data_IF_236899084376
#
_entry.id   IF_236899084376
#
_cell.length_a   1.000
_cell.length_b   1.000
_cell.length_c   1.000
_cell.angle_alpha   90.00
_cell.angle_beta   90.00
_cell.angle_gamma   90.00
#
_symmetry.space_group_name_H-M   'P 1'
#
loop_
_entity.id
_entity.type
_entity.pdbx_description
1 polymer ?
#
# COMPACT_ATOMS: atom_id res chain seq x y z
N UNK A 1 2.04 7.98 9.18
CA UNK A 1 3.34 7.25 8.62
C UNK A 1 4.88 7.34 8.53
N UNK A 2 5.40 6.41 9.37
CA UNK A 2 7.10 6.94 9.78
C UNK A 2 7.91 8.01 8.90
N UNK A 3 9.37 8.33 8.81
CA UNK A 3 10.08 8.85 7.97
C UNK A 3 10.48 7.82 7.19
N UNK A 4 10.56 6.78 7.74
CA UNK A 4 11.52 5.51 7.00
C UNK A 4 10.62 5.34 5.55
N UNK A 5 9.64 4.87 6.32
CA UNK A 5 8.44 4.14 5.52
C UNK A 5 8.51 5.46 4.21
N UNK A 6 8.04 6.64 4.35
CA UNK A 6 8.07 7.65 3.20
C UNK A 6 9.36 7.77 2.45
N UNK A 7 10.35 7.33 2.73
CA UNK A 7 11.83 7.34 2.07
C UNK A 7 11.48 6.03 1.68
N UNK A 8 11.65 5.05 2.18
CA UNK A 8 11.06 3.63 0.93
C UNK A 8 10.08 3.63 0.03
N UNK A 9 8.75 4.42 0.34
CA UNK A 9 7.78 4.21 -0.51
C UNK A 9 8.47 5.11 -2.18
N UNK A 10 9.00 6.61 -1.67
CA UNK A 10 9.64 7.18 -2.37
C UNK A 10 10.41 6.69 -3.41
N UNK A 11 11.66 5.80 -2.64
CA UNK A 11 12.23 4.61 -3.64
C UNK A 11 11.76 4.02 -4.59
N UNK A 12 10.41 3.65 -3.97
CA UNK A 12 9.73 2.45 -4.69
C UNK A 12 9.39 2.95 -5.83
N UNK A 13 8.59 4.54 -5.79
CA UNK A 13 8.55 4.81 -7.15
C UNK A 13 9.22 5.49 -7.92
N UNK A 14 10.75 6.06 -7.31
CA UNK A 14 11.82 6.42 -8.31
C UNK A 14 12.23 5.18 -9.13
N UNK A 15 12.16 4.05 -8.24
CA UNK A 15 12.71 2.54 -9.15
C UNK A 15 11.93 2.57 -10.41
N UNK A 16 10.86 3.00 -10.25
CA UNK A 16 9.35 2.36 -11.26
C UNK A 16 9.30 3.40 -12.47
N UNK A 17 9.25 4.66 -12.20
CA UNK A 17 9.05 5.89 -13.35
C UNK A 17 9.99 5.44 -14.69
N UNK A 18 11.44 5.87 -14.09
CA UNK A 18 12.88 5.63 -15.42
C UNK A 18 13.68 5.24 -14.87
N UNK A 19 13.78 3.90 -14.60
CA UNK A 19 15.05 3.48 -13.95
C UNK A 19 15.88 4.02 -15.51
N UNK A 20 16.95 4.61 -15.36
CA UNK A 20 18.10 5.08 -16.16
C UNK A 20 19.21 4.38 -15.33
N UNK A 21 20.67 3.89 -15.71
CA UNK A 21 21.50 3.39 -14.96
C UNK A 21 22.24 3.98 -13.61
N UNK A 22 22.04 4.93 -13.84
CA UNK A 22 22.36 6.11 -12.92
C UNK A 22 20.94 6.01 -11.97
N UNK A 23 20.12 6.14 -11.98
CA UNK A 23 18.93 5.93 -11.09
C UNK A 23 18.88 4.80 -10.56
N UNK A 24 18.96 3.64 -10.92
CA UNK A 24 18.98 2.42 -10.11
C UNK A 24 20.06 2.02 -9.37
N UNK A 25 21.41 2.85 -9.38
CA UNK A 25 22.84 2.68 -8.40
C UNK A 25 22.51 3.87 -7.42
N UNK A 26 21.30 5.08 -8.15
CA UNK A 26 21.37 5.73 -6.83
C UNK A 26 20.57 4.96 -5.34
N UNK A 27 19.15 4.54 -6.07
CA UNK A 27 17.94 3.88 -5.41
C UNK A 27 18.50 2.90 -4.90
N UNK A 28 20.09 2.05 -5.04
CA UNK A 28 20.43 1.22 -4.62
C UNK A 28 21.14 1.29 -3.31
N UNK A 29 22.29 2.54 -3.50
CA UNK A 29 22.73 3.26 -2.59
C UNK A 29 21.84 3.93 -1.55
N UNK A 30 21.05 4.18 -1.89
CA UNK A 30 20.09 4.74 -0.68
C UNK A 30 19.42 3.86 0.05
N UNK A 31 18.95 2.77 -0.52
CA UNK A 31 18.45 0.95 0.05
C UNK A 31 19.65 0.67 1.35
N UNK A 32 20.81 1.05 0.95
CA UNK A 32 21.72 0.20 1.56
C UNK A 32 22.29 1.10 2.58
N UNK A 33 21.95 2.22 2.68
CA UNK A 33 22.03 3.38 3.36
C UNK A 33 20.96 3.22 4.70
N UNK A 34 20.04 2.63 4.18
CA UNK A 34 18.67 2.34 4.77
C UNK A 34 18.75 1.44 6.15
N UNK A 35 19.31 0.32 5.32
CA UNK A 35 20.02 -0.89 5.84
C UNK A 35 19.87 -0.48 7.81
N UNK A 36 20.64 -0.20 8.13
CA UNK A 36 20.50 0.26 9.80
C UNK A 36 19.49 0.56 10.29
N UNK A 37 18.79 1.87 9.86
CA UNK A 37 17.32 1.69 10.18
C UNK A 37 16.52 1.10 9.97
N UNK A 38 16.66 0.01 8.97
CA UNK A 38 15.42 -0.90 8.81
C UNK A 38 15.80 -2.59 9.60
N UNK A 39 17.08 -2.74 9.67
CA UNK A 39 17.12 -3.58 11.09
C UNK A 39 16.83 -3.46 12.06
N UNK A 40 16.86 -2.18 12.91
CA UNK A 40 16.44 -1.17 14.05
C UNK A 40 14.37 -1.71 14.42
N UNK A 41 14.17 -2.25 13.47
CA UNK A 41 12.86 -2.01 13.33
C UNK A 41 12.03 -3.46 14.25
N UNK A 42 11.54 -3.23 15.26
CA UNK A 42 10.89 -3.65 15.85
C UNK A 42 9.84 -4.75 15.23
N UNK A 43 9.89 -6.37 14.91
CA UNK A 43 9.20 -6.98 14.26
C UNK A 43 8.18 -7.70 14.99
N UNK A 44 7.69 -7.43 16.08
CA UNK A 44 6.92 -7.78 17.12
C UNK A 44 5.63 -6.50 16.80
N UNK A 45 5.95 -5.55 16.70
CA UNK A 45 4.77 -4.53 15.38
C UNK A 45 4.48 -4.81 14.52
N UNK A 46 3.01 -4.76 14.50
CA UNK A 46 2.91 -4.89 12.30
C UNK A 46 3.25 -3.76 11.96
N UNK A 47 3.25 -2.61 11.96
CA UNK A 47 3.47 -1.75 11.64
C UNK A 47 4.80 -1.84 11.12
N UNK A 48 6.20 -1.83 11.53
CA UNK A 48 7.03 -1.50 11.74
C UNK A 48 7.71 -3.13 10.83
N UNK A 49 6.90 -4.06 11.22
CA UNK A 49 7.10 -5.74 10.12
C UNK A 49 6.85 -5.36 8.62
N UNK A 50 5.42 -4.93 8.53
CA UNK A 50 5.11 -4.26 7.33
C UNK A 50 6.30 -3.31 6.32
N UNK A 51 6.80 -1.99 7.30
CA UNK A 51 7.93 -1.01 6.97
C UNK A 51 8.82 -1.92 6.05
N UNK A 52 9.58 -2.89 7.48
CA UNK A 52 10.29 -3.79 6.91
C UNK A 52 10.30 -4.66 5.68
N UNK A 53 9.25 -5.14 6.03
CA UNK A 53 9.07 -5.63 4.26
C UNK A 53 8.80 -5.20 3.19
N UNK A 54 8.85 -3.65 2.84
CA UNK A 54 8.89 -2.85 1.74
C UNK A 54 10.20 -2.54 1.52
N UNK A 55 11.15 -2.61 2.62
CA UNK A 55 12.68 -2.35 2.88
C UNK A 55 13.33 -3.83 2.16
N UNK A 56 12.72 -5.21 1.96
CA UNK A 56 13.52 -5.93 2.04
C UNK A 56 12.72 -6.32 0.78
N UNK A 57 11.85 -5.98 -0.26
CA UNK A 57 11.89 -5.90 -1.59
C UNK A 57 12.05 -5.01 -2.12
N UNK A 58 12.76 -3.51 -1.65
CA UNK A 58 13.80 -2.51 -2.49
C UNK A 58 14.87 -2.84 -2.06
N UNK A 59 15.42 -3.73 -1.33
CA UNK A 59 17.17 -4.38 -1.74
C UNK A 59 17.09 -5.21 -2.32
N UNK A 60 15.92 -5.74 -2.43
CA UNK A 60 16.06 -7.37 -3.74
C UNK A 60 15.67 -6.84 -5.26
N UNK A 61 15.14 -5.94 -4.80
CA UNK A 61 14.46 -5.30 -6.04
C UNK A 61 15.16 -4.29 -6.57
N UNK A 62 16.00 -3.51 -5.98
CA UNK A 62 17.40 -2.72 -6.37
C UNK A 62 18.33 -3.68 -7.01
N UNK A 63 18.64 -4.91 -5.94
CA UNK A 63 20.00 -5.49 -6.49
C UNK A 63 19.37 -6.10 -7.89
N UNK A 64 18.27 -6.57 -8.33
CA UNK A 64 17.96 -7.52 -9.19
C UNK A 64 18.24 -6.10 -10.24
N UNK A 65 17.72 -4.66 -10.49
CA UNK A 65 17.54 -3.92 -11.41
C UNK A 65 19.01 -3.42 -11.62
N UNK A 66 19.79 -3.64 -11.01
CA UNK A 66 21.20 -3.23 -11.47
C UNK A 66 21.71 -4.27 -12.34
N UNK A 67 21.55 -5.51 -11.83
CA UNK A 67 22.07 -6.53 -12.83
C UNK A 67 21.35 -7.05 -14.16
N UNK A 68 19.95 -6.60 -14.39
CA UNK A 68 19.18 -6.76 -14.97
C UNK A 68 18.52 -6.16 -15.20
N UNK A 69 18.27 -4.58 -16.31
CA UNK A 69 17.58 -3.77 -16.24
C UNK A 69 16.38 -4.31 -17.70
N UNK A 70 16.32 -4.61 -18.11
CA UNK A 70 15.52 -5.09 -19.53
C UNK A 70 14.63 -5.82 -18.76
N UNK A 71 14.77 -6.97 -18.17
CA UNK A 71 14.19 -8.14 -17.65
C UNK A 71 13.02 -7.42 -16.16
N UNK A 72 13.36 -6.05 -15.75
CA UNK A 72 13.15 -5.72 -14.64
C UNK A 72 11.49 -4.94 -15.10
N UNK A 73 11.43 -4.44 -16.56
CA UNK A 73 10.25 -3.32 -16.86
C UNK A 73 9.42 -4.24 -17.32
N UNK A 74 9.61 -5.48 -17.26
CA UNK A 74 8.11 -6.09 -18.38
C UNK A 74 7.84 -7.55 -17.85
N UNK A 75 6.66 -7.90 -18.35
CA UNK A 75 6.06 -9.09 -18.05
C UNK A 75 5.37 -9.29 -16.74
N UNK A 76 5.08 -9.90 -16.33
CA UNK A 76 4.04 -10.48 -15.31
C UNK A 76 4.40 -9.93 -13.86
N UNK A 77 5.59 -9.99 -13.45
CA UNK A 77 6.26 -9.19 -12.20
C UNK A 77 5.86 -7.69 -12.43
N UNK A 78 5.75 -6.73 -13.09
CA UNK A 78 5.39 -5.43 -13.48
C UNK A 78 3.72 -4.99 -13.56
N UNK A 79 3.22 -6.05 -13.74
CA UNK A 79 1.59 -6.12 -13.65
C UNK A 79 1.31 -6.34 -12.34
N UNK A 80 1.95 -7.06 -11.37
CA UNK A 80 1.14 -7.23 -9.93
C UNK A 80 1.91 -5.79 -9.27
N UNK A 81 3.12 -5.64 -9.74
CA UNK A 81 3.43 -4.27 -9.08
C UNK A 81 2.59 -3.31 -8.76
N UNK A 82 2.01 -3.03 -10.36
CA UNK A 82 1.18 -1.89 -11.12
C UNK A 82 0.20 -2.29 -10.14
N UNK A 83 -0.54 -3.37 -10.01
CA UNK A 83 -1.81 -4.19 -9.02
C UNK A 83 -1.55 -3.27 -7.97
N UNK A 84 -0.46 -3.54 -6.98
CA UNK A 84 -0.57 -3.48 -5.85
C UNK A 84 -0.01 -2.39 -5.30
N UNK A 85 0.91 -1.42 -6.29
CA UNK A 85 0.33 0.52 -6.03
C UNK A 85 -0.70 0.97 -6.50
N UNK A 86 -1.47 0.39 -7.28
CA UNK A 86 -2.69 0.61 -7.49
C UNK A 86 -4.02 0.44 -6.33
N UNK A 87 -3.96 -0.19 -5.87
CA UNK A 87 -4.47 -0.82 -4.44
C UNK A 87 -4.21 -0.18 -3.28
N UNK A 88 -2.69 0.23 -3.42
CA UNK A 88 -2.00 0.91 -2.15
C UNK A 88 -2.97 2.37 -2.13
N UNK A 89 -2.96 2.89 -3.52
CA UNK A 89 -2.72 4.07 -4.15
C UNK A 89 -4.48 4.03 -3.24
N UNK A 90 -5.34 3.77 -3.64
CA UNK A 90 -6.83 3.30 -3.28
C UNK A 90 -7.11 2.98 -2.23
N UNK A 91 -6.37 2.57 -0.95
CA UNK A 91 -6.40 2.50 0.58
C UNK A 91 -5.55 3.30 1.31
N UNK A 92 -5.04 4.56 0.45
CA UNK A 92 -4.34 5.72 0.67
C UNK A 92 -5.25 7.09 0.50
N UNK A 93 -6.04 6.60 -0.09
CA UNK A 93 -6.99 7.97 -0.18
C UNK A 93 -8.10 7.50 0.23
N UNK A 94 -8.54 6.62 1.33
CA UNK A 94 -9.49 6.03 2.29
C UNK A 94 -11.06 5.59 1.40
N UNK A 95 -11.81 5.62 2.45
CA UNK A 95 -13.19 4.97 1.41
C UNK A 95 -13.64 4.68 2.46
N UNK A 96 -15.40 4.12 1.77
CA UNK A 96 -16.41 2.99 2.66
C UNK A 96 -15.78 2.15 2.96
N UNK A 97 -16.02 1.10 3.89
CA UNK A 97 -16.16 -0.31 4.20
C UNK A 97 -15.75 -0.87 2.96
N UNK A 98 -17.19 -0.99 2.52
CA UNK A 98 -17.25 -1.47 1.34
C UNK A 98 -16.38 -1.13 0.43
N UNK A 99 -15.32 -0.45 -0.32
CA UNK A 99 -14.59 0.23 -1.09
C UNK A 99 -13.20 -1.08 -0.91
N UNK A 100 -13.11 -0.49 0.46
CA UNK A 100 -11.84 -1.54 1.21
C UNK A 100 -12.18 -3.01 1.14
N UNK A 101 -13.10 -3.71 1.04
CA UNK A 101 -13.53 -5.24 1.03
C UNK A 101 -13.34 -5.05 -0.50
N UNK A 102 -13.89 -4.43 -1.38
CA UNK A 102 -13.17 -5.07 -2.78
C UNK A 102 -11.69 -4.67 -3.29
N UNK A 103 -11.53 -3.88 -2.43
CA UNK A 103 -9.50 -4.29 -2.63
C UNK A 103 -9.11 -5.64 -1.89
N UNK A 104 -9.74 -5.73 -0.77
CA UNK A 104 -9.08 -6.77 -0.35
C UNK A 104 -9.21 -8.39 -1.17
N UNK A 105 -10.44 -8.14 -2.11
CA UNK A 105 -10.77 -9.00 -3.14
C UNK A 105 -9.95 -9.18 -4.46
N UNK A 106 -9.23 -7.95 -4.86
CA UNK A 106 -8.15 -7.88 -5.81
C UNK A 106 -6.97 -8.14 -5.59
N UNK A 107 -6.29 -8.05 -3.72
CA UNK A 107 -5.34 -8.59 -3.05
C UNK A 107 -5.33 -9.74 -3.10
N UNK A 108 -6.21 -10.51 -2.72
CA UNK A 108 -6.59 -12.12 -2.83
C UNK A 108 -6.28 -13.00 -4.73
N UNK A 109 -6.86 -11.73 -5.26
CA UNK A 109 -6.48 -12.34 -6.87
C UNK A 109 -4.82 -11.91 -6.96
N UNK A 110 -4.17 -11.02 -6.90
CA UNK A 110 -2.70 -10.76 -6.55
C UNK A 110 -2.06 -12.01 -6.00
N UNK A 111 -2.45 -12.07 -4.83
CA UNK A 111 -1.61 -13.25 -3.79
C UNK A 111 -1.52 -14.16 -4.93
N UNK A 112 -2.28 -15.10 -5.49
CA UNK A 112 -2.61 -16.03 -6.38
C UNK A 112 -1.92 -15.54 -7.61
N UNK A 113 -1.58 -14.79 -8.17
CA UNK A 113 -0.93 -14.59 -9.80
C UNK A 113 0.61 -14.38 -8.38
N UNK A 114 0.77 -13.65 -7.60
CA UNK A 114 2.55 -14.24 -7.21
C UNK A 114 2.58 -15.59 -6.71
N UNK A 115 1.89 -16.51 -6.22
CA UNK A 115 2.32 -18.02 -5.99
C UNK A 115 2.55 -18.60 -7.56
N UNK A 116 2.16 -18.07 -8.82
CA UNK A 116 1.74 -18.64 -9.72
C UNK A 116 3.60 -17.99 -10.18
N UNK A 117 3.96 -17.17 -10.40
CA UNK A 117 5.64 -16.46 -10.75
C UNK A 117 6.50 -17.19 -10.39
N UNK A 118 7.74 -17.47 -10.84
CA UNK A 118 9.08 -18.22 -10.52
C UNK A 118 9.31 -18.01 -9.26
N UNK A 119 10.12 -18.65 -8.66
CA UNK A 119 10.79 -19.01 -6.92
C UNK A 119 11.14 -17.69 -7.00
N UNK A 120 12.38 -17.33 -7.73
CA UNK A 120 13.07 -16.09 -7.69
C UNK A 120 12.35 -14.89 -7.67
N UNK A 121 11.28 -14.66 -8.04
CA UNK A 121 10.80 -13.03 -8.30
C UNK A 121 9.67 -13.62 -7.16
N UNK A 122 9.20 -14.43 -6.41
CA UNK A 122 8.04 -14.63 -5.66
C UNK A 122 8.66 -14.15 -4.15
N UNK A 123 9.54 -14.23 -3.85
CA UNK A 123 9.88 -13.33 -2.28
C UNK A 123 10.05 -12.21 -2.36
N UNK A 124 10.29 -11.29 -2.99
CA UNK A 124 10.30 -9.77 -3.42
C UNK A 124 9.13 -9.65 -3.40
N UNK A 125 8.11 -10.51 -4.40
CA UNK A 125 6.45 -9.65 -4.42
C UNK A 125 5.80 -10.16 -3.22
N UNK A 126 6.09 -10.72 -2.34
CA UNK A 126 5.57 -11.52 -1.55
C UNK A 126 6.00 -10.73 -0.11
N UNK A 127 6.34 -9.60 -0.18
CA UNK A 127 7.01 -8.50 0.42
C UNK A 127 6.70 -6.83 0.77
N UNK A 128 6.66 -7.24 -0.64
CA UNK A 128 5.24 -6.01 -1.23
C UNK A 128 3.84 -6.19 -1.04
N UNK A 129 3.55 -7.58 -1.25
CA UNK A 129 2.19 -7.92 -1.12
C UNK A 129 1.85 -7.58 0.23
N UNK A 130 2.86 -7.93 1.48
CA UNK A 130 2.40 -8.32 2.86
C UNK A 130 2.88 -6.94 3.63
N UNK A 131 3.43 -5.81 2.91
CA UNK A 131 3.25 -4.51 3.08
C UNK A 131 1.84 -4.04 2.85
N UNK A 132 1.29 -4.47 1.48
CA UNK A 132 0.30 -3.44 1.02
C UNK A 132 -1.30 -3.91 1.86
N UNK A 133 -1.25 -5.55 2.16
CA UNK A 133 -2.23 -5.97 2.70
C UNK A 133 -2.22 -5.27 3.97
N UNK A 134 -1.25 -4.98 4.82
CA UNK A 134 -1.29 -4.52 6.53
C UNK A 134 -1.78 -3.20 6.35
N UNK A 135 -0.96 -2.31 5.26
CA UNK A 135 -1.65 -0.39 4.91
C UNK A 135 -3.23 -0.92 4.61
N UNK A 136 -3.90 -1.65 3.74
CA UNK A 136 -4.82 -2.04 3.36
C UNK A 136 -6.08 -2.62 5.00
N UNK A 137 -5.50 -3.00 5.53
CA UNK A 137 -5.76 -3.76 6.97
C UNK A 137 -6.40 -2.32 8.24
N UNK A 138 -5.23 -1.60 7.66
CA UNK A 138 -5.01 -0.84 8.77
C UNK A 138 -6.17 0.72 8.07
N UNK A 139 -6.62 0.72 7.05
CA UNK A 139 -7.28 1.39 6.21
C UNK A 139 -8.51 1.37 6.53
N UNK A 140 -8.77 -0.01 6.54
CA UNK A 140 -10.26 -0.79 6.89
C UNK A 140 -10.77 -0.85 8.63
N UNK A 141 -9.84 -1.00 8.87
CA UNK A 141 -9.84 -0.88 10.66
C UNK A 141 -9.83 0.77 10.91
N UNK A 142 -9.65 1.97 10.48
CA UNK A 142 -10.03 3.11 10.31
C UNK A 142 -11.18 3.72 9.79
N UNK A 143 -11.26 2.71 8.95
CA UNK A 143 -12.97 3.58 7.81
C UNK A 143 -13.75 2.81 9.40
N UNK A 144 -13.92 1.24 9.61
CA UNK A 144 -14.83 0.79 10.49
C UNK A 144 -15.26 1.43 11.58
N UNK A 145 -14.05 2.26 12.25
CA UNK A 145 -14.07 2.64 13.55
C UNK A 145 -14.66 4.26 13.35
N UNK A 146 -14.53 4.83 12.13
CA UNK A 146 -15.21 6.06 11.83
C UNK A 146 -16.62 5.99 11.74
N UNK A 147 -17.17 4.54 10.85
CA UNK A 147 -18.38 4.45 10.67
C UNK A 147 -19.09 4.19 11.95
N UNK A 148 -18.37 2.99 12.56
CA UNK A 148 -19.27 3.41 14.24
C UNK A 148 -19.24 4.50 15.15
N UNK A 149 -18.60 5.33 14.94
CA UNK A 149 -18.10 7.04 15.82
C UNK A 149 -18.67 7.82 15.60
N UNK A 150 -19.92 7.79 14.10
CA UNK A 150 -20.80 8.62 13.91
C UNK A 150 -21.68 8.55 15.36
N UNK A 151 -22.14 9.41 15.92
CA UNK A 151 -23.34 9.44 16.69
C UNK A 151 -24.31 9.98 15.68
N UNK A 152 -25.74 9.39 15.90
CA UNK A 152 -26.96 9.27 14.83
C UNK A 152 -27.39 10.44 15.37
N UNK A 153 -26.48 11.78 15.77
CA UNK A 153 -26.99 13.14 16.11
C UNK A 153 -26.82 14.06 15.13
N UNK A 154 -27.22 13.36 13.98
CA UNK A 154 -27.85 14.24 12.42
C UNK A 154 -29.06 14.12 12.27
N UNK A 155 -29.87 13.48 13.21
CA UNK A 155 -31.17 12.91 12.32
C UNK A 155 -32.51 13.40 13.23
N UNK A 156 -32.27 14.29 13.87
CA UNK A 156 -33.16 15.25 13.98
C UNK A 156 -33.14 17.08 13.63
N UNK A 157 -33.60 17.06 12.81
CA UNK A 157 -34.24 18.62 12.31
C UNK A 157 -33.83 18.45 10.44
N UNK A 158 -35.43 18.27 10.00
CA UNK A 158 -36.34 19.09 9.79
C UNK A 158 -37.78 18.32 9.93
N UNK A 159 -38.83 18.28 10.20
CA UNK A 159 -39.87 18.32 10.23
C UNK A 159 -40.53 19.52 10.46
N UNK A 160 -41.15 19.87 9.11
CA UNK A 160 -41.74 21.31 9.52
C UNK A 160 -43.61 20.75 9.53
N UNK A 161 -43.95 20.98 11.40
CA UNK A 161 -44.98 20.11 11.22
C UNK A 161 -46.11 21.29 10.18
N UNK A 162 -47.05 20.50 9.77
CA UNK A 162 -48.54 21.08 9.91
C UNK A 162 -48.81 21.67 10.65
N UNK A 163 -48.89 22.92 10.33
CA UNK A 163 -49.98 24.24 10.97
C UNK A 163 -50.18 25.27 9.90
N UNK A 164 -51.68 25.29 9.17
CA UNK A 164 -52.55 25.22 10.00
C UNK A 164 -52.94 26.88 10.31
N UNK A 165 -53.30 28.05 9.03
CA UNK A 165 -53.55 29.31 8.76
C UNK A 165 -55.18 28.86 8.15
N UNK A 166 -56.11 29.15 8.83
CA UNK A 166 -57.68 29.20 8.15
C UNK A 166 -57.98 30.92 8.45
N UNK A 167 -58.37 31.46 7.68
CA UNK A 167 -59.10 32.69 8.03
C UNK A 167 -58.43 34.01 7.76
N UNK A 168 -58.84 35.08 7.47
CA UNK A 168 -59.97 35.92 6.49
C UNK A 168 -59.76 36.25 4.76
#
# INVERSE_FOLDING_TARGET
MNRIERQLLSLADSLREAPDTGNVRSVRRAVLAMAGEARALDLTDPDQRAVRRLYDYLDASSLRAVRDRAAWLTGERRDIEDGLSAVLAAGRRGGSVYRLSCIRDDLERLGRRIDAVEPAERGPLRDLFGYVDERNRQALELAVRATWTVPWALSRADTPASQGAFSD
#
